data_IF_215263054882
#
_entry.id   IF_215263054882
#
_cell.length_a   1.000
_cell.length_b   1.000
_cell.length_c   1.000
_cell.angle_alpha   90.00
_cell.angle_beta   90.00
_cell.angle_gamma   90.00
#
_symmetry.space_group_name_H-M   'P 1'
#
loop_
_entity.id
_entity.type
_entity.pdbx_description
1 polymer ?
#
# COMPACT_ATOMS: atom_id res chain seq x y z
N UNK A 1 0.98 29.20 -0.94
CA UNK A 1 1.29 28.27 -1.87
C UNK A 1 2.00 27.25 -0.99
N UNK A 2 3.05 27.69 -0.19
CA UNK A 2 3.85 27.04 0.68
C UNK A 2 3.28 26.18 1.64
N UNK A 3 2.16 27.49 2.63
CA UNK A 3 1.43 26.37 3.07
C UNK A 3 0.18 25.02 2.95
N UNK A 4 0.39 25.39 1.82
CA UNK A 4 -0.83 24.14 1.28
C UNK A 4 -0.01 23.41 0.72
N UNK A 5 1.35 23.16 0.67
CA UNK A 5 2.37 22.32 -0.03
C UNK A 5 3.25 21.81 1.46
N UNK A 6 3.43 22.42 2.64
CA UNK A 6 3.29 21.81 3.76
C UNK A 6 2.52 20.75 4.55
N UNK A 7 1.06 21.30 4.51
CA UNK A 7 0.25 20.52 4.64
C UNK A 7 -0.08 19.52 3.98
N UNK A 8 0.08 19.01 2.41
CA UNK A 8 0.12 18.20 1.69
C UNK A 8 1.55 17.26 2.37
N UNK A 9 2.48 18.08 2.72
CA UNK A 9 3.33 17.08 2.66
C UNK A 9 3.82 16.14 4.40
N UNK A 10 3.27 17.02 5.04
CA UNK A 10 3.05 16.57 6.41
C UNK A 10 1.86 15.55 6.35
N UNK A 11 0.63 15.44 5.64
CA UNK A 11 -0.47 14.49 5.40
C UNK A 11 -0.26 13.22 4.82
N UNK A 12 1.08 13.47 3.55
CA UNK A 12 1.50 12.76 2.72
C UNK A 12 2.61 11.62 4.08
N UNK A 13 3.42 12.14 4.88
CA UNK A 13 3.89 11.66 5.74
C UNK A 13 3.47 11.25 6.68
N UNK A 14 2.32 11.64 7.23
CA UNK A 14 1.25 11.15 8.75
C UNK A 14 0.91 9.73 7.77
N UNK A 15 1.01 9.58 6.90
CA UNK A 15 -0.32 8.30 5.91
C UNK A 15 0.39 7.55 5.81
N UNK A 16 1.70 7.48 5.48
CA UNK A 16 2.89 6.87 4.48
C UNK A 16 3.07 5.64 5.51
N UNK A 17 3.27 5.86 6.86
CA UNK A 17 2.88 4.52 7.67
C UNK A 17 1.96 3.60 7.74
N UNK A 18 0.62 4.19 7.72
CA UNK A 18 -0.58 3.08 7.78
C UNK A 18 -0.64 2.37 6.62
N UNK A 19 -0.10 3.23 5.37
CA UNK A 19 -0.27 2.58 3.52
C UNK A 19 0.62 1.19 3.78
N UNK A 20 1.65 1.55 4.54
CA UNK A 20 2.70 0.53 4.48
C UNK A 20 2.09 -0.58 5.32
N UNK A 21 1.59 0.07 6.30
CA UNK A 21 1.06 -1.22 7.28
C UNK A 21 -0.38 -2.01 6.62
N UNK A 22 -1.04 -0.98 6.03
CA UNK A 22 -1.80 -2.10 4.99
C UNK A 22 -1.56 -2.87 4.20
N UNK A 23 -0.76 -2.66 3.70
CA UNK A 23 -0.10 -3.46 2.42
C UNK A 23 0.86 -4.52 3.41
N UNK A 24 1.13 -4.64 4.26
CA UNK A 24 1.99 -5.46 4.76
C UNK A 24 1.09 -6.24 5.92
N UNK A 25 0.03 -5.90 6.17
CA UNK A 25 -1.59 -6.66 6.62
C UNK A 25 -2.42 -7.44 5.14
N UNK A 26 -2.44 -6.90 4.24
CA UNK A 26 -2.73 -8.15 3.25
C UNK A 26 -2.20 -8.94 2.49
N UNK A 27 -0.80 -8.52 2.50
CA UNK A 27 0.58 -9.53 2.00
C UNK A 27 0.37 -10.40 2.96
N UNK A 28 0.06 -10.10 4.58
CA UNK A 28 0.01 -11.34 5.46
C UNK A 28 -1.38 -12.09 5.49
N UNK A 29 -2.83 -11.73 5.14
CA UNK A 29 -3.67 -12.29 5.04
C UNK A 29 -3.68 -13.43 4.17
N UNK A 30 -3.12 -12.84 3.38
CA UNK A 30 -2.85 -13.80 1.90
C UNK A 30 -2.08 -15.00 1.70
N UNK A 31 -1.00 -14.39 2.76
CA UNK A 31 -0.03 -15.72 2.84
C UNK A 31 -0.57 -16.84 3.87
N UNK A 32 -0.92 -16.36 5.05
CA UNK A 32 -1.69 -17.16 5.79
C UNK A 32 -2.87 -18.23 5.64
N UNK A 33 -3.82 -17.35 4.19
CA UNK A 33 -4.83 -18.04 3.73
C UNK A 33 -4.12 -18.84 2.99
N UNK A 34 -2.69 -19.27 2.34
CA UNK A 34 -1.84 -20.48 1.72
C UNK A 34 -1.65 -21.60 2.64
N UNK A 35 -1.24 -21.26 3.94
CA UNK A 35 -0.68 -21.95 5.09
C UNK A 35 -1.94 -22.82 5.43
N UNK A 36 -2.84 -22.47 5.67
CA UNK A 36 -4.04 -22.92 6.17
C UNK A 36 -4.40 -24.37 5.31
N UNK A 37 -4.65 -25.17 5.36
CA UNK A 37 -5.24 -26.27 4.44
C UNK A 37 -6.47 -26.45 4.15
N UNK A 38 -7.28 -25.42 4.18
CA UNK A 38 -8.50 -24.95 3.43
C UNK A 38 -8.29 -24.84 2.07
N UNK A 39 -9.52 -25.50 1.53
CA UNK A 39 -9.20 -26.15 0.00
C UNK A 39 -9.71 -24.54 -0.59
N UNK A 40 -11.23 -24.10 -0.24
CA UNK A 40 -11.83 -23.04 0.23
C UNK A 40 -11.15 -21.45 0.02
N UNK A 41 -10.06 -21.54 0.70
CA UNK A 41 -9.13 -20.62 1.41
C UNK A 41 -8.08 -20.28 0.47
N UNK A 42 -7.61 -22.03 -0.09
CA UNK A 42 -6.58 -21.66 -1.19
C UNK A 42 -7.17 -21.32 -2.54
N UNK A 43 -8.48 -21.78 -3.22
CA UNK A 43 -8.63 -21.26 -4.27
C UNK A 43 -8.92 -19.84 -4.66
N UNK A 44 -9.59 -19.16 -3.19
CA UNK A 44 -9.68 -17.66 -2.90
C UNK A 44 -8.18 -16.93 -3.25
N UNK A 45 -7.63 -17.66 -2.19
CA UNK A 45 -5.68 -16.61 -2.04
C UNK A 45 -5.50 -16.83 -3.77
N UNK A 46 -5.17 -18.39 -4.55
CA UNK A 46 -4.85 -18.47 -5.64
C UNK A 46 -5.51 -17.04 -7.00
N UNK A 47 -6.90 -17.28 -6.36
CA UNK A 47 -7.62 -15.92 -7.67
C UNK A 47 -7.62 -14.73 -7.32
N UNK A 48 -7.04 -14.50 -5.88
CA UNK A 48 -7.50 -12.50 -5.64
C UNK A 48 -5.23 -12.44 -5.19
N UNK A 49 -4.53 -13.57 -5.42
CA UNK A 49 -3.24 -12.83 -5.18
C UNK A 49 -2.80 -11.86 -5.88
N UNK A 50 -3.21 -12.55 -7.08
CA UNK A 50 -2.73 -11.22 -8.38
C UNK A 50 -3.49 -9.91 -8.23
N UNK A 51 -4.41 -10.37 -7.79
CA UNK A 51 -4.92 -8.99 -7.77
C UNK A 51 -4.21 -7.89 -6.43
N UNK A 52 -4.01 -8.81 -5.26
CA UNK A 52 -3.46 -7.74 -4.43
C UNK A 52 -1.67 -7.56 -3.98
N UNK A 53 -1.82 -8.97 -5.26
CA UNK A 53 0.37 -8.03 -5.79
C UNK A 53 -0.05 -6.80 -6.37
N UNK A 54 -0.90 -6.85 -7.51
CA UNK A 54 -0.84 -5.47 -8.34
C UNK A 54 -1.28 -4.64 -6.93
N UNK A 55 -2.50 -4.79 -6.35
CA UNK A 55 -3.09 -3.55 -5.66
C UNK A 55 -2.06 -2.76 -4.49
N UNK A 56 -1.47 -3.89 -4.08
CA UNK A 56 -0.52 -3.78 -3.22
C UNK A 56 0.86 -2.73 -4.38
N UNK A 57 1.48 -3.40 -5.06
CA UNK A 57 2.41 -2.68 -6.32
C UNK A 57 1.48 -0.86 -6.39
N UNK A 58 0.82 -0.90 -6.87
CA UNK A 58 0.13 0.36 -7.30
C UNK A 58 0.45 1.14 -6.06
N UNK A 59 -0.41 0.69 -5.20
CA UNK A 59 -0.79 1.60 -3.97
C UNK A 59 1.08 1.99 -3.61
N UNK A 60 2.05 1.19 -3.17
CA UNK A 60 3.41 1.43 -3.32
C UNK A 60 4.00 2.56 -4.29
N UNK A 61 3.68 2.09 -5.38
CA UNK A 61 4.06 3.12 -6.62
C UNK A 61 3.14 4.65 -6.22
N UNK A 62 1.97 4.61 -6.17
CA UNK A 62 1.59 5.99 -6.02
C UNK A 62 1.73 6.75 -4.28
N UNK A 63 2.44 6.12 -3.33
CA UNK A 63 2.74 6.58 -2.37
C UNK A 63 4.25 7.02 -2.57
N UNK A 64 5.31 6.38 -3.53
CA UNK A 64 6.36 7.07 -4.04
C UNK A 64 6.50 8.08 -4.33
N UNK A 65 5.29 8.21 -5.62
CA UNK A 65 5.34 9.43 -6.65
C UNK A 65 5.01 10.51 -5.37
N UNK A 66 3.38 9.93 -4.87
CA UNK A 66 2.91 11.33 -4.04
C UNK A 66 4.43 11.86 -3.19
N UNK A 67 5.08 11.29 -2.64
CA UNK A 67 6.49 11.79 -2.37
C UNK A 67 7.50 12.70 -2.85
N UNK A 68 7.55 11.60 -4.05
CA UNK A 68 8.80 12.55 -5.11
C UNK A 68 8.14 14.01 -5.55
N UNK A 69 6.73 13.74 -5.68
CA UNK A 69 5.83 15.23 -6.30
C UNK A 69 6.03 15.94 -5.30
N UNK A 70 5.85 15.86 -4.06
CA UNK A 70 6.24 16.50 -3.00
C UNK A 70 7.61 17.00 -2.76
N UNK A 71 8.56 16.32 -2.70
CA UNK A 71 10.04 16.76 -2.85
C UNK A 71 10.36 17.01 -4.00
N UNK A 72 9.95 17.11 -4.98
CA UNK A 72 10.23 18.14 -6.48
C UNK A 72 9.74 19.50 -6.06
N UNK A 73 8.77 19.41 -6.02
CA UNK A 73 7.68 20.77 -5.71
C UNK A 73 8.17 21.38 -4.80
N UNK A 74 9.64 21.13 -3.72
CA UNK A 74 10.59 22.08 -3.32
C UNK A 74 9.95 22.77 -2.08
N UNK A 75 8.77 22.41 -0.96
CA UNK A 75 8.32 22.55 0.65
C UNK A 75 8.37 21.31 1.51
#
# INVERSE_FOLDING_TARGET
MEKFANGLNALITQWQPFIWIAVAAALVVIGLMFIIPSQKSKDFAKDHIGVVAIGCGLVLVAVTLAKEISAAWGF
#
